data_IF_137567005904
#
_entry.id   IF_137567005904
#
_cell.length_a   1.000
_cell.length_b   1.000
_cell.length_c   1.000
_cell.angle_alpha   90.00
_cell.angle_beta   90.00
_cell.angle_gamma   90.00
#
_symmetry.space_group_name_H-M   'P 1'
#
loop_
_entity.id
_entity.type
_entity.pdbx_description
1 polymer ?
#
# COMPACT_ATOMS: atom_id res chain seq x y z
N UNK A 1 -2.32 -5.80 -11.36
CA UNK A 1 -1.05 -5.42 -11.93
C UNK A 1 -0.36 -5.06 -10.76
N UNK A 2 -0.28 -4.59 -9.72
CA UNK A 2 0.67 -4.10 -8.57
C UNK A 2 1.63 -6.20 -8.17
N UNK A 3 1.43 -7.13 -7.99
CA UNK A 3 1.58 -8.27 -7.48
C UNK A 3 2.38 -8.59 -8.74
N UNK A 4 2.34 -8.58 -10.23
CA UNK A 4 2.87 -8.74 -11.36
C UNK A 4 4.19 -7.68 -11.50
N UNK A 5 4.30 -6.39 -11.33
CA UNK A 5 5.20 -5.93 -11.64
C UNK A 5 6.36 -6.11 -10.48
N UNK A 6 5.93 -6.17 -8.81
CA UNK A 6 6.25 -6.42 -7.84
C UNK A 6 7.30 -7.81 -8.10
N UNK A 7 7.04 -8.77 -8.58
CA UNK A 7 7.22 -9.85 -9.16
C UNK A 7 8.41 -9.99 -10.25
N UNK A 8 8.02 -9.32 -11.23
CA UNK A 8 8.96 -8.71 -12.51
C UNK A 8 10.55 -8.42 -11.79
N UNK A 9 10.23 -6.95 -10.76
CA UNK A 9 11.21 -6.84 -9.95
C UNK A 9 11.92 -7.34 -9.07
N UNK A 10 11.28 -8.44 -8.43
CA UNK A 10 11.77 -9.64 -7.93
C UNK A 10 12.86 -10.46 -8.68
N UNK A 11 12.68 -10.99 -10.01
CA UNK A 11 12.92 -11.22 -10.75
C UNK A 11 13.93 -11.11 -11.40
N UNK A 12 14.20 -9.48 -11.36
CA UNK A 12 15.05 -8.84 -12.21
C UNK A 12 16.20 -8.86 -11.38
N UNK A 13 15.62 -8.31 -9.97
CA UNK A 13 17.11 -7.63 -8.87
C UNK A 13 17.51 -8.97 -8.10
N UNK A 14 17.30 -10.13 -8.13
CA UNK A 14 17.19 -11.12 -7.31
C UNK A 14 17.05 -10.71 -5.69
N UNK A 15 15.90 -9.58 -5.39
CA UNK A 15 16.16 -9.63 -4.31
C UNK A 15 14.51 -9.40 -4.05
N UNK A 16 14.02 -10.19 -2.53
CA UNK A 16 12.07 -10.07 -2.45
C UNK A 16 11.55 -8.42 -2.38
N UNK A 17 10.53 -8.23 -2.67
CA UNK A 17 10.32 -7.31 -2.89
C UNK A 17 9.73 -6.54 -1.28
N UNK A 18 9.97 -4.91 -1.08
CA UNK A 18 10.20 -4.23 -0.12
C UNK A 18 8.66 -3.68 0.07
N UNK A 19 7.84 -3.57 1.42
CA UNK A 19 6.68 -3.51 1.43
C UNK A 19 6.08 -1.56 1.32
N UNK A 20 7.88 -0.58 1.02
CA UNK A 20 7.90 0.50 0.78
C UNK A 20 7.78 0.61 -0.88
N UNK A 21 8.27 -0.23 -1.70
CA UNK A 21 7.86 -0.59 -2.79
C UNK A 21 6.60 -0.95 -3.42
N UNK A 22 6.13 -1.52 -2.57
CA UNK A 22 4.31 -2.10 -3.11
C UNK A 22 3.56 -0.61 -2.92
N UNK A 23 4.15 0.06 -1.66
CA UNK A 23 3.38 1.22 -1.81
C UNK A 23 3.90 2.10 -2.47
N UNK A 24 4.90 2.41 -3.41
CA UNK A 24 4.80 3.53 -3.95
C UNK A 24 4.86 3.19 -5.33
N UNK A 25 4.51 2.06 -5.51
CA UNK A 25 3.54 1.82 -7.17
C UNK A 25 2.14 1.86 -7.03
N UNK A 26 1.71 1.64 -5.70
CA UNK A 26 0.19 1.94 -5.62
C UNK A 26 0.07 3.51 -5.65
N UNK A 27 0.84 4.33 -5.01
CA UNK A 27 0.42 5.60 -4.92
C UNK A 27 0.82 6.69 -6.30
N UNK A 28 1.44 6.44 -6.76
CA UNK A 28 1.89 6.78 -7.89
C UNK A 28 0.67 6.31 -9.08
N UNK A 29 0.21 5.25 -9.26
CA UNK A 29 -0.88 4.78 -10.20
C UNK A 29 -2.18 5.65 -9.17
N UNK A 30 -2.43 5.36 -8.29
CA UNK A 30 -3.64 6.19 -7.62
C UNK A 30 -3.49 7.86 -7.77
N UNK A 31 -2.66 8.26 -7.83
CA UNK A 31 -2.23 9.74 -8.13
C UNK A 31 -2.29 10.10 -9.68
N UNK A 32 -1.52 9.22 -10.51
CA UNK A 32 -1.69 9.76 -11.79
C UNK A 32 -3.18 9.46 -12.32
N UNK A 33 -4.08 8.46 -11.39
CA UNK A 33 -5.70 8.88 -11.92
C UNK A 33 -6.75 10.02 -10.73
N UNK A 34 -5.84 10.73 -10.06
CA UNK A 34 -6.60 11.92 -9.51
C UNK A 34 -7.89 10.94 -8.76
N UNK A 35 -7.92 10.02 -7.92
CA UNK A 35 -8.99 9.79 -7.64
C UNK A 35 -10.14 8.90 -8.83
N UNK A 36 -10.25 9.20 -9.74
CA UNK A 36 -10.98 8.28 -10.50
C UNK A 36 -11.00 6.69 -10.43
N UNK A 37 -9.93 6.00 -9.76
CA UNK A 37 -9.68 5.02 -9.41
C UNK A 37 -9.33 5.09 -7.76
N UNK A 38 -11.55 4.63 -7.48
CA UNK A 38 -11.80 4.95 -5.99
C UNK A 38 -11.03 3.81 -5.43
N UNK A 39 -9.90 3.25 -5.14
CA UNK A 39 -9.26 2.06 -4.54
C UNK A 39 -8.73 3.14 -2.69
N UNK A 40 -9.37 2.52 -2.07
CA UNK A 40 -8.79 2.32 -0.42
C UNK A 40 -8.00 1.64 0.04
N UNK A 41 -6.97 1.79 0.20
CA UNK A 41 -5.34 0.48 0.70
C UNK A 41 -5.09 0.57 1.51
N UNK A 42 -5.08 -0.94 2.30
CA UNK A 42 -4.31 -0.93 3.42
C UNK A 42 -3.21 -1.63 2.72
N UNK A 43 -1.55 -1.38 3.31
CA UNK A 43 -0.63 -1.86 2.78
C UNK A 43 0.38 -2.39 4.02
N UNK A 44 0.40 -3.75 4.01
CA UNK A 44 1.24 -3.99 5.71
C UNK A 44 1.98 -5.59 4.80
N UNK A 45 2.81 -5.82 5.58
CA UNK A 45 3.77 -6.45 5.03
C UNK A 45 5.40 -6.32 6.30
N UNK A 46 6.15 -7.88 5.83
CA UNK A 46 7.88 -7.64 6.69
C UNK A 46 8.46 -7.84 5.81
N UNK A 47 9.47 -7.19 5.54
CA UNK A 47 10.55 -6.67 4.73
C UNK A 47 12.37 -6.98 5.55
N UNK A 48 13.27 -6.56 5.19
CA UNK A 48 14.41 -6.51 5.72
C UNK A 48 14.92 -5.88 6.87
N UNK A 49 13.61 -4.36 6.11
CA UNK A 49 13.89 -3.11 7.57
C UNK A 49 12.50 -3.19 8.16
N UNK A 50 11.54 -3.97 8.37
CA UNK A 50 11.25 -4.47 9.77
C UNK A 50 9.52 -4.70 8.67
N UNK A 51 8.68 -5.02 10.57
CA UNK A 51 7.05 -5.04 10.13
C UNK A 51 6.63 -3.41 9.58
N UNK A 52 5.92 -3.49 8.36
CA UNK A 52 5.19 -1.93 8.10
C UNK A 52 4.20 -2.44 7.95
N UNK A 53 2.85 -1.07 8.37
CA UNK A 53 1.89 -0.84 8.22
C UNK A 53 1.60 0.27 7.62
N UNK A 54 1.01 0.54 6.14
CA UNK A 54 0.37 2.07 5.45
C UNK A 54 -0.69 2.00 5.11
N UNK A 55 -1.57 3.22 5.14
CA UNK A 55 -3.16 3.22 4.00
C UNK A 55 -2.47 4.45 3.02
N UNK A 56 -3.08 4.06 2.45
CA UNK A 56 -3.19 4.63 0.77
C UNK A 56 -4.64 5.17 0.24
N UNK A 57 -5.04 6.10 0.22
CA UNK A 57 -6.21 6.93 -0.53
C UNK A 57 -6.25 6.86 -1.41
N UNK A 58 -7.58 6.72 -2.32
CA UNK A 58 -7.64 6.75 -4.07
C UNK A 58 -6.85 7.94 -4.20
N UNK A 59 -7.13 9.27 -3.71
CA UNK A 59 -5.84 10.53 -4.42
C UNK A 59 -4.17 10.20 -4.54
N UNK A 60 -3.77 9.10 -4.02
CA UNK A 60 -2.51 8.52 -3.82
C UNK A 60 -2.10 8.80 -2.46
N UNK A 61 -2.41 9.92 -1.60
CA UNK A 61 -1.60 10.40 -0.66
C UNK A 61 -1.43 8.93 0.79
N UNK A 62 -0.83 8.81 1.29
CA UNK A 62 -0.08 7.50 1.85
C UNK A 62 0.15 8.20 3.74
N UNK A 63 0.17 7.13 4.61
CA UNK A 63 0.63 7.56 6.09
C UNK A 63 0.85 6.13 6.40
N UNK A 64 2.22 6.08 7.16
CA UNK A 64 2.41 4.58 8.05
C UNK A 64 1.85 5.30 9.71
N UNK A 65 1.30 4.01 9.57
CA UNK A 65 0.38 3.80 11.24
C UNK A 65 0.99 2.22 11.63
N UNK A 66 0.97 2.32 13.14
CA UNK A 66 0.80 1.34 13.84
C UNK A 66 -0.27 0.49 13.85
N UNK A 67 -1.68 1.17 13.53
CA UNK A 67 -3.15 0.40 13.49
C UNK A 67 -3.10 1.40 12.51
N UNK A 68 -4.14 0.64 11.65
CA UNK A 68 -5.30 1.22 10.94
C UNK A 68 -6.75 0.95 10.34
N UNK A 69 -7.50 1.08 10.17
CA UNK A 69 -8.80 0.59 9.46
C UNK A 69 -9.41 1.78 8.25
N UNK A 70 -9.78 1.38 7.06
CA UNK A 70 -10.29 1.78 6.17
C UNK A 70 -11.58 0.99 5.75
N UNK A 71 -12.48 1.58 4.72
CA UNK A 71 -13.92 1.55 4.42
C UNK A 71 -14.89 1.85 5.29
N UNK A 72 -16.18 1.23 5.29
CA UNK A 72 -17.54 1.93 5.87
C UNK A 72 -17.36 2.00 7.31
N UNK A 73 -16.35 0.56 7.84
CA UNK A 73 -16.97 0.60 8.94
C UNK A 73 -15.60 0.88 9.99
N UNK A 74 -15.03 1.76 9.25
CA UNK A 74 -13.41 2.15 9.77
C UNK A 74 -13.76 2.87 11.20
N UNK A 75 -14.51 3.37 11.27
CA UNK A 75 -15.08 4.05 12.94
C UNK A 75 -14.95 3.26 13.90
N UNK A 76 -15.90 2.16 13.41
CA UNK A 76 -16.43 1.26 14.38
C UNK A 76 -15.24 0.30 14.60
N UNK A 77 -14.22 0.32 13.08
CA UNK A 77 -12.91 -0.56 13.96
C UNK A 77 -11.96 0.30 14.59
N UNK A 78 -11.94 1.67 15.01
CA UNK A 78 -10.78 2.34 15.35
C UNK A 78 -11.05 2.38 16.65
N UNK A 79 -12.45 2.39 17.00
CA UNK A 79 -12.83 2.63 18.49
C UNK A 79 -12.91 1.27 19.35
N UNK A 80 -12.07 0.37 18.90
CA UNK A 80 -11.70 -1.16 19.60
C UNK A 80 -10.13 -1.14 19.67
#
# INVERSE_FOLDING_TARGET
MLSGTLRLMELNTGRKARVITALRHAKQHLFNYQGYVGAYLLIGGVDPTGPHLYECSANGTTMAKPFAAQGSGSYAAISI
#
